data_IF_270896596398
#
_entry.id   IF_270896596398
#
_cell.length_a   1.000
_cell.length_b   1.000
_cell.length_c   1.000
_cell.angle_alpha   90.00
_cell.angle_beta   90.00
_cell.angle_gamma   90.00
#
_symmetry.space_group_name_H-M   'P 1'
#
loop_
_entity.id
_entity.type
_entity.pdbx_description
1 polymer ?
#
# COMPACT_ATOMS: atom_id res chain seq x y z
N UNK A 1 2.52 0.50 -7.26
CA UNK A 1 1.28 1.46 -7.14
C UNK A 1 1.08 2.04 -8.35
N UNK A 2 0.00 1.59 -8.96
CA UNK A 2 -0.74 2.34 -10.34
C UNK A 2 -1.81 3.22 -10.17
N UNK A 3 -1.99 4.29 -11.34
CA UNK A 3 -2.47 4.76 -11.25
C UNK A 3 -2.55 6.07 -12.04
N UNK A 4 -3.63 7.11 -12.48
CA UNK A 4 -3.67 8.00 -13.05
C UNK A 4 -2.86 9.20 -11.63
N UNK A 5 -3.24 10.47 -12.72
CA UNK A 5 -2.23 11.66 -11.80
C UNK A 5 -3.99 11.87 -10.91
N UNK A 6 -3.36 12.35 -9.54
CA UNK A 6 -4.18 12.46 -8.36
C UNK A 6 -4.91 11.20 -7.79
N UNK A 7 -4.29 9.95 -7.97
CA UNK A 7 -5.72 8.98 -7.48
C UNK A 7 -5.25 8.76 -5.85
N UNK A 8 -4.17 9.33 -5.74
CA UNK A 8 -3.62 8.92 -4.02
C UNK A 8 -2.28 8.40 -3.93
N UNK A 9 -1.71 8.04 -4.94
CA UNK A 9 -0.53 7.16 -5.35
C UNK A 9 0.31 7.25 -4.28
N UNK A 10 0.83 8.75 -4.24
CA UNK A 10 1.75 9.08 -3.40
C UNK A 10 1.81 9.20 -1.71
N UNK A 11 0.19 9.39 -1.40
CA UNK A 11 -0.48 9.34 -0.37
C UNK A 11 -0.30 7.99 0.30
N UNK A 12 -0.40 6.89 -0.50
CA UNK A 12 -0.19 5.66 0.07
C UNK A 12 1.28 5.10 0.64
N UNK A 13 1.88 5.42 -0.39
CA UNK A 13 3.18 5.47 -0.11
C UNK A 13 3.89 6.39 1.36
N UNK A 14 3.54 7.32 1.47
CA UNK A 14 4.05 7.93 2.01
C UNK A 14 2.97 7.82 3.62
N UNK A 15 1.54 6.90 3.74
CA UNK A 15 1.48 5.98 4.82
C UNK A 15 2.09 4.93 4.91
N UNK A 16 2.98 4.15 4.02
CA UNK A 16 3.70 3.47 4.20
C UNK A 16 4.90 3.34 5.06
N UNK A 17 5.25 4.76 4.53
CA UNK A 17 6.59 5.30 5.44
C UNK A 17 6.05 5.65 6.74
N UNK A 18 5.36 6.65 6.99
CA UNK A 18 4.57 6.74 8.27
C UNK A 18 4.62 5.72 9.10
N UNK A 19 4.03 4.26 8.47
CA UNK A 19 3.99 3.37 9.51
C UNK A 19 5.24 2.41 9.91
N UNK A 20 6.28 3.20 9.39
CA UNK A 20 7.28 2.19 9.83
C UNK A 20 7.67 3.31 11.21
N UNK A 21 7.35 4.13 11.73
CA UNK A 21 7.89 4.93 12.84
C UNK A 21 7.80 3.77 13.89
N UNK A 22 9.48 3.72 14.52
CA UNK A 22 9.33 2.70 16.16
C UNK A 22 9.83 1.44 14.99
N UNK A 23 9.65 0.82 14.12
CA UNK A 23 9.82 -0.48 13.35
C UNK A 23 11.63 -0.73 13.55
N UNK A 24 11.89 -0.13 13.54
CA UNK A 24 13.87 0.18 12.57
C UNK A 24 13.94 -0.21 11.04
N UNK A 25 12.89 0.08 10.30
CA UNK A 25 12.94 0.13 9.04
C UNK A 25 13.29 1.19 8.57
N UNK A 26 14.60 1.35 7.86
CA UNK A 26 14.71 2.71 7.39
C UNK A 26 14.47 3.00 5.61
N UNK A 27 13.68 4.04 5.33
CA UNK A 27 12.98 4.56 4.62
C UNK A 27 13.62 5.38 3.56
N UNK A 28 13.61 4.97 1.93
CA UNK A 28 14.26 5.98 1.26
C UNK A 28 12.79 6.71 0.44
N UNK A 29 12.30 7.54 0.00
CA UNK A 29 11.85 8.32 -0.84
C UNK A 29 12.62 9.09 -1.78
N UNK A 30 12.05 8.67 -2.77
CA UNK A 30 12.89 9.00 -4.25
C UNK A 30 11.97 10.01 -4.95
N UNK A 31 11.94 11.01 -5.77
CA UNK A 31 11.57 11.78 -6.27
C UNK A 31 12.33 11.74 -7.49
N UNK A 32 11.50 11.66 -8.76
CA UNK A 32 11.80 11.93 -9.64
C UNK A 32 10.52 12.61 -10.82
N UNK A 33 11.49 14.03 -11.07
CA UNK A 33 10.99 14.76 -12.04
C UNK A 33 9.71 15.54 -11.54
N UNK A 34 9.56 15.89 -9.95
CA UNK A 34 8.29 16.28 -9.44
C UNK A 34 8.85 17.81 -9.16
N UNK A 35 7.63 18.53 -9.32
CA UNK A 35 7.99 19.86 -8.43
C UNK A 35 8.49 19.81 -7.61
N UNK A 36 9.50 21.13 -7.60
CA UNK A 36 9.99 21.40 -5.94
C UNK A 36 9.09 21.90 -5.07
N UNK A 37 7.50 22.05 -5.33
CA UNK A 37 6.79 22.48 -4.57
C UNK A 37 6.00 20.99 -3.93
N UNK A 38 5.92 20.18 -4.55
CA UNK A 38 5.81 19.18 -4.36
C UNK A 38 6.36 18.41 -3.51
N UNK A 39 7.67 18.17 -3.53
CA UNK A 39 9.50 17.62 -2.79
C UNK A 39 8.80 17.84 -1.46
N UNK A 40 8.59 19.55 -1.37
CA UNK A 40 8.37 20.46 -0.40
C UNK A 40 7.71 19.99 0.48
N UNK A 41 6.46 19.91 -0.21
CA UNK A 41 5.19 19.38 0.70
C UNK A 41 5.38 17.93 1.46
N UNK A 42 5.59 17.15 0.19
CA UNK A 42 6.35 15.47 1.03
C UNK A 42 7.16 15.69 1.95
N UNK A 43 8.34 16.58 1.89
CA UNK A 43 8.97 16.11 3.03
C UNK A 43 8.48 17.19 4.41
N UNK A 44 7.47 18.10 4.12
CA UNK A 44 6.85 18.76 5.65
C UNK A 44 6.12 17.69 6.16
N UNK A 45 5.31 17.00 5.17
CA UNK A 45 4.54 15.88 5.76
C UNK A 45 5.06 14.70 6.48
N UNK A 46 6.38 14.63 6.00
CA UNK A 46 7.13 13.69 6.44
C UNK A 46 6.90 14.44 8.36
N UNK A 47 8.16 15.48 7.72
CA UNK A 47 7.94 15.65 9.39
C UNK A 47 7.17 15.92 10.50
N UNK A 48 5.67 16.50 10.21
CA UNK A 48 4.52 16.49 10.50
C UNK A 48 4.46 15.27 11.83
N UNK A 49 4.64 14.23 11.08
CA UNK A 49 4.47 13.09 11.69
C UNK A 49 5.86 11.94 11.98
N UNK A 50 7.17 12.98 11.95
CA UNK A 50 8.43 12.71 12.57
C UNK A 50 8.95 11.56 12.20
N UNK A 51 8.35 11.29 10.82
CA UNK A 51 8.91 10.08 9.69
C UNK A 51 10.68 10.62 8.95
N UNK A 52 10.37 11.98 9.14
CA UNK A 52 12.00 12.35 8.76
C UNK A 52 13.14 11.71 9.80
N UNK A 53 12.81 10.94 10.96
CA UNK A 53 14.04 10.57 11.61
C UNK A 53 14.65 9.14 11.40
N UNK A 54 13.86 8.77 9.91
CA UNK A 54 13.87 7.21 9.59
C UNK A 54 13.84 7.06 8.09
N UNK A 55 13.65 8.44 7.91
CA UNK A 55 13.84 8.60 6.08
C UNK A 55 14.80 9.53 5.65
N UNK A 56 15.16 9.13 4.12
CA UNK A 56 16.22 9.97 3.75
C UNK A 56 15.15 10.11 2.31
N UNK A 57 15.40 11.27 1.67
CA UNK A 57 14.87 11.84 0.64
C UNK A 57 15.95 12.26 -0.36
N UNK A 58 15.52 11.15 -1.67
CA UNK A 58 16.46 11.71 -2.86
C UNK A 58 15.84 12.10 -3.71
N UNK A 59 16.04 13.73 -4.33
CA UNK A 59 15.01 13.86 -5.46
C UNK A 59 15.91 14.72 -6.69
N UNK A 60 15.37 14.21 -7.74
CA UNK A 60 15.68 15.11 -8.94
C UNK A 60 14.30 15.23 -9.58
N UNK A 61 14.25 16.92 -9.31
CA UNK A 61 12.98 17.50 -9.93
C UNK A 61 12.98 17.51 -11.39
N UNK A 62 12.01 18.36 -11.44
CA UNK A 62 11.31 18.55 -13.09
C UNK A 62 12.44 19.47 -13.57
N UNK A 63 12.84 20.07 -12.84
CA UNK A 63 14.17 21.23 -13.38
C UNK A 63 15.27 20.75 -13.55
N UNK A 64 15.90 19.50 -12.96
CA UNK A 64 17.31 18.99 -12.99
C UNK A 64 17.32 18.28 -14.48
N UNK A 65 18.41 18.52 -15.17
CA UNK A 65 18.71 17.67 -16.56
C UNK A 65 18.05 16.20 -16.43
N UNK A 66 17.79 15.41 -17.61
CA UNK A 66 17.32 14.18 -17.46
C UNK A 66 18.48 13.47 -17.06
N UNK A 67 19.74 13.24 -17.46
CA UNK A 67 20.82 12.26 -16.86
C UNK A 67 20.71 11.94 -14.67
N UNK A 68 20.18 13.18 -14.21
CA UNK A 68 19.88 13.41 -12.69
C UNK A 68 18.88 12.80 -12.94
N UNK A 69 17.77 12.72 -12.81
CA UNK A 69 16.19 12.11 -13.33
C UNK A 69 16.40 10.99 -13.57
N UNK A 70 17.38 10.18 -14.30
CA UNK A 70 17.62 8.43 -14.52
C UNK A 70 18.45 8.22 -13.51
N UNK A 71 19.45 9.16 -13.08
CA UNK A 71 20.49 8.44 -11.56
C UNK A 71 20.18 8.17 -10.45
N UNK A 72 19.26 9.09 -10.31
CA UNK A 72 18.07 9.23 -8.60
C UNK A 72 17.68 7.75 -8.23
N UNK A 73 16.94 6.90 -9.11
CA UNK A 73 16.36 5.81 -8.49
C UNK A 73 17.48 5.36 -7.92
N UNK A 74 18.85 4.89 -8.84
CA UNK A 74 20.05 4.20 -8.59
C UNK A 74 20.54 4.68 -7.68
N UNK A 75 20.65 5.73 -7.36
CA UNK A 75 21.23 6.61 -6.14
C UNK A 75 20.52 5.92 -4.67
N UNK A 76 19.10 6.39 -5.20
CA UNK A 76 18.15 5.78 -3.72
C UNK A 76 18.30 4.32 -3.60
N UNK A 77 18.49 3.37 -4.55
CA UNK A 77 18.79 2.40 -4.23
C UNK A 77 19.31 1.40 -3.34
N UNK A 78 20.80 2.27 -4.33
CA UNK A 78 22.58 1.91 -3.35
C UNK A 78 21.93 2.61 -1.90
N UNK A 79 22.01 3.62 -1.48
CA UNK A 79 21.52 3.92 -0.02
C UNK A 79 20.56 2.76 0.47
N UNK A 80 19.40 1.67 0.15
CA UNK A 80 18.68 1.02 0.46
C UNK A 80 19.17 -0.22 0.59
N UNK A 81 20.23 -0.38 0.02
CA UNK A 81 21.35 -1.45 -0.20
C UNK A 81 22.41 -1.72 0.79
N UNK A 82 22.42 -0.37 1.42
CA UNK A 82 23.92 -0.16 2.23
C UNK A 82 22.90 -0.67 3.66
N UNK A 83 21.38 -0.44 3.60
CA UNK A 83 21.40 -0.68 5.08
C UNK A 83 20.93 -2.59 5.38
N UNK A 84 20.26 -2.69 4.19
CA UNK A 84 20.04 -4.35 3.84
C UNK A 84 21.43 -5.11 3.63
N UNK A 85 22.60 -5.00 3.45
CA UNK A 85 23.89 -5.33 3.23
C UNK A 85 24.44 -5.35 5.04
N UNK A 86 24.09 -4.75 5.70
CA UNK A 86 24.25 -4.37 7.09
C UNK A 86 23.01 -5.40 8.35
N UNK A 87 22.50 -5.90 7.53
CA UNK A 87 21.59 -6.73 8.03
C UNK A 87 20.31 -6.32 8.79
N UNK A 88 19.74 -4.57 8.43
CA UNK A 88 18.45 -4.17 8.55
C UNK A 88 17.88 -4.33 7.23
N UNK A 89 16.39 -3.81 7.83
CA UNK A 89 15.20 -3.73 6.98
C UNK A 89 15.34 -2.21 5.99
N UNK A 90 14.70 -2.29 5.08
CA UNK A 90 14.74 -1.03 4.49
C UNK A 90 13.33 -0.82 3.30
N UNK A 91 13.20 0.03 3.46
CA UNK A 91 11.88 0.22 2.46
C UNK A 91 11.99 1.76 1.52
N UNK A 92 11.85 1.68 0.01
CA UNK A 92 12.53 2.12 -0.98
C UNK A 92 10.92 2.64 -1.75
N UNK A 93 10.68 4.18 -2.10
CA UNK A 93 9.66 4.30 -2.48
C UNK A 93 10.36 5.23 -3.99
N UNK A 94 9.88 4.59 -4.65
CA UNK A 94 10.13 5.41 -6.40
C UNK A 94 8.87 6.16 -7.14
N UNK A 95 9.06 7.60 -6.56
CA UNK A 95 7.81 8.53 -6.94
C UNK A 95 8.44 9.41 -8.24
N UNK A 96 8.16 9.18 -9.59
CA UNK A 96 7.76 7.90 -10.25
C UNK A 96 8.55 7.43 -11.16
N UNK A 97 8.61 5.86 -11.51
CA UNK A 97 9.54 5.67 -12.75
C UNK A 97 8.91 5.80 -14.17
N UNK A 98 7.80 6.36 -14.43
CA UNK A 98 7.18 6.58 -15.48
C UNK A 98 7.93 8.09 -16.07
N UNK A 99 8.38 8.92 -15.00
CA UNK A 99 9.52 10.07 -15.39
C UNK A 99 10.63 9.46 -15.64
N UNK A 100 11.30 8.55 -14.62
CA UNK A 100 12.52 8.06 -15.63
C UNK A 100 12.34 7.81 -16.34
N UNK A 101 11.60 6.99 -17.11
CA UNK A 101 11.28 6.46 -18.20
C UNK A 101 11.38 7.71 -19.37
N UNK A 102 10.78 8.68 -19.21
CA UNK A 102 10.66 9.77 -20.08
C UNK A 102 12.21 10.78 -20.21
N UNK A 103 12.42 10.49 -19.03
CA UNK A 103 14.09 11.06 -19.33
C UNK A 103 14.84 9.83 -19.54
N UNK A 104 14.89 9.11 -19.60
CA UNK A 104 15.63 8.05 -20.20
C UNK A 104 15.38 7.74 -21.85
N UNK A 105 14.20 8.08 -22.36
CA UNK A 105 13.63 7.67 -23.57
C UNK A 105 14.34 9.31 -23.66
N UNK A 106 14.24 10.71 -23.11
CA UNK A 106 15.28 11.79 -23.69
C UNK A 106 16.61 11.63 -23.94
N UNK A 107 17.11 11.28 -23.12
CA UNK A 107 18.77 10.68 -23.15
C UNK A 107 19.12 9.96 -24.83
N UNK A 108 18.11 9.32 -25.02
CA UNK A 108 18.13 8.07 -25.98
C UNK A 108 18.10 8.45 -27.05
N UNK A 109 16.98 9.29 -27.30
CA UNK A 109 16.96 10.26 -28.57
C UNK A 109 17.96 11.30 -29.01
N UNK A 110 18.39 11.80 -27.96
CA UNK A 110 19.96 12.48 -27.70
C UNK A 110 20.51 12.30 -28.30
N UNK A 111 20.85 10.95 -28.12
CA UNK A 111 22.22 10.40 -28.45
C UNK A 111 21.57 8.98 -29.82
N UNK A 112 20.73 9.91 -30.36
CA UNK A 112 20.18 9.03 -31.61
C UNK A 112 20.37 7.89 -31.65
N UNK A 113 20.20 6.80 -30.82
CA UNK A 113 19.40 5.62 -30.04
C UNK A 113 17.93 5.02 -31.23
N UNK A 114 17.44 4.18 -31.95
CA UNK A 114 16.91 3.82 -32.68
C UNK A 114 15.60 3.86 -31.47
N UNK A 115 14.58 4.85 -31.85
CA UNK A 115 13.19 4.24 -30.80
C UNK A 115 12.63 2.99 -31.41
N UNK A 116 11.98 2.49 -30.20
CA UNK A 116 11.15 1.15 -30.27
C UNK A 116 9.25 1.86 -30.16
N UNK A 117 8.73 1.28 -29.29
CA UNK A 117 7.57 1.22 -29.13
C UNK A 117 7.29 2.57 -28.11
N UNK A 118 6.33 3.46 -28.64
CA UNK A 118 6.02 4.84 -27.85
C UNK A 118 7.37 5.68 -27.91
N UNK A 119 8.43 5.38 -28.78
CA UNK A 119 9.78 6.25 -28.94
C UNK A 119 10.50 5.64 -28.00
N UNK A 120 10.08 4.94 -26.84
CA UNK A 120 11.05 4.28 -25.87
C UNK A 120 12.63 3.59 -26.42
N UNK A 121 13.48 3.46 -25.98
CA UNK A 121 14.86 2.42 -26.68
C UNK A 121 14.79 1.01 -26.11
N UNK A 122 14.89 0.17 -27.15
CA UNK A 122 14.60 -1.15 -26.63
C UNK A 122 15.11 -1.55 -25.69
N UNK A 123 15.94 -1.23 -24.96
CA UNK A 123 16.34 -1.46 -23.36
C UNK A 123 15.45 -0.70 -22.39
N UNK A 124 14.42 -0.06 -22.77
CA UNK A 124 13.74 0.49 -21.46
C UNK A 124 13.55 -0.70 -20.35
N UNK A 125 12.95 -1.99 -20.75
CA UNK A 125 12.55 -2.88 -19.87
C UNK A 125 13.86 -3.18 -18.97
N UNK A 126 14.94 -3.59 -19.36
CA UNK A 126 16.32 -3.10 -18.47
C UNK A 126 16.06 -2.24 -17.40
N UNK A 127 16.01 -0.96 -18.07
CA UNK A 127 16.26 0.11 -17.27
C UNK A 127 15.20 -0.05 -15.36
N UNK A 128 14.26 -0.49 -15.80
CA UNK A 128 13.28 -0.79 -14.60
C UNK A 128 13.64 -2.08 -14.38
N UNK A 129 13.89 -3.44 -14.67
CA UNK A 129 14.09 -5.15 -14.16
C UNK A 129 15.64 -4.66 -13.24
N UNK A 130 16.52 -3.91 -13.59
CA UNK A 130 17.76 -4.04 -12.92
C UNK A 130 17.51 -3.55 -11.80
N UNK A 131 16.93 -2.58 -11.54
CA UNK A 131 16.36 -1.17 -10.38
C UNK A 131 15.47 -2.57 -9.32
N UNK A 132 14.36 -2.80 -10.06
CA UNK A 132 13.62 -3.58 -9.50
C UNK A 132 14.31 -4.78 -8.67
N UNK A 133 14.70 -5.35 -9.57
CA UNK A 133 15.53 -6.96 -8.79
C UNK A 133 16.31 -6.84 -8.04
N UNK A 134 17.02 -5.52 -7.50
CA UNK A 134 17.83 -5.27 -6.60
C UNK A 134 17.05 -5.12 -5.40
N UNK A 135 15.55 -4.81 -4.84
CA UNK A 135 14.44 -5.51 -4.21
C UNK A 135 14.93 -6.56 -3.36
N UNK A 136 15.60 -7.32 -2.48
CA UNK A 136 15.12 -8.54 -2.03
C UNK A 136 15.40 -8.58 -0.31
N UNK A 137 15.50 -9.93 -0.29
CA UNK A 137 16.03 -10.08 1.56
C UNK A 137 17.00 -11.17 1.20
N UNK A 138 17.81 -10.84 2.03
CA UNK A 138 19.75 -11.44 2.04
C UNK A 138 19.74 -12.25 3.21
N UNK A 139 19.97 -13.44 3.44
CA UNK A 139 20.79 -14.32 4.12
C UNK A 139 21.30 -14.16 5.33
N UNK A 140 21.98 -14.77 6.34
CA UNK A 140 22.33 -14.24 7.15
C UNK A 140 23.72 -14.49 6.58
N UNK A 141 24.24 -15.34 6.17
CA UNK A 141 25.43 -15.71 5.33
C UNK A 141 25.73 -14.42 4.80
N UNK A 142 25.16 -14.48 3.72
CA UNK A 142 25.87 -13.09 2.94
C UNK A 142 25.77 -11.69 3.43
N UNK A 143 24.90 -11.76 4.81
CA UNK A 143 25.32 -10.35 5.15
C UNK A 143 26.14 -10.37 6.46
N UNK A 144 26.61 -11.57 7.07
CA UNK A 144 28.24 -11.93 7.70
C UNK A 144 29.62 -11.53 6.23
N UNK A 145 28.91 -12.15 5.10
CA UNK A 145 30.13 -11.63 4.04
C UNK A 145 30.28 -10.38 3.79
N UNK A 146 29.60 -9.91 3.44
CA UNK A 146 29.62 -8.26 3.09
C UNK A 146 30.05 -7.20 4.31
N UNK A 147 29.68 -7.73 5.41
CA UNK A 147 30.52 -6.80 6.84
C UNK A 147 31.53 -8.09 7.27
N UNK A 148 31.98 -8.11 6.62
CA UNK A 148 33.53 -8.96 6.64
C UNK A 148 33.08 -9.60 7.91
N UNK A 149 32.46 -10.28 8.39
CA UNK A 149 32.17 -11.09 9.85
C UNK A 149 31.85 -10.34 10.97
N UNK A 150 31.48 -8.72 11.19
CA UNK A 150 31.17 -8.24 12.13
C UNK A 150 29.34 -8.35 12.48
N UNK A 151 28.94 -8.73 11.11
CA UNK A 151 27.38 -8.60 11.35
C UNK A 151 26.75 -10.19 11.55
N UNK A 152 26.62 -11.08 12.39
CA UNK A 152 26.19 -12.39 12.38
C UNK A 152 24.65 -12.37 12.77
N UNK A 153 24.27 -13.65 12.41
CA UNK A 153 22.93 -14.11 12.66
C UNK A 153 21.49 -13.00 12.67
N UNK A 154 22.01 -12.17 11.49
CA UNK A 154 21.07 -11.23 10.78
C UNK A 154 21.18 -11.24 9.14
N UNK A 155 19.43 -11.45 9.33
CA UNK A 155 18.70 -11.03 7.71
C UNK A 155 18.91 -9.66 7.49
N UNK A 156 18.45 -9.25 6.32
CA UNK A 156 18.34 -7.64 5.62
C UNK A 156 17.62 -8.07 4.20
N UNK A 157 16.80 -6.75 4.24
CA UNK A 157 15.65 -6.19 3.36
C UNK A 157 15.41 -5.41 2.73
N UNK A 158 15.60 -5.07 1.75
CA UNK A 158 15.01 -4.08 0.73
C UNK A 158 13.43 -4.38 -0.22
N UNK A 159 12.30 -3.39 0.28
CA UNK A 159 11.25 -3.69 0.12
C UNK A 159 11.10 -2.30 -1.13
N UNK A 160 10.85 -2.55 -2.35
CA UNK A 160 10.49 -1.39 -3.21
C UNK A 160 9.41 -1.36 -3.45
N UNK A 161 8.81 -0.70 -3.51
CA UNK A 161 7.13 0.65 -4.00
C UNK A 161 7.18 1.33 -5.19
N UNK A 162 7.93 0.81 -6.34
CA UNK A 162 7.44 1.62 -7.75
C UNK A 162 6.13 1.79 -7.76
N UNK A 163 6.43 3.59 -8.22
CA UNK A 163 4.48 4.13 -8.49
C UNK A 163 5.04 4.24 -9.89
N UNK A 164 3.70 4.27 -10.50
CA UNK A 164 4.04 4.23 -12.22
C UNK A 164 2.23 5.09 -12.63
N UNK A 165 2.35 6.31 -13.53
CA UNK A 165 1.66 7.17 -13.50
C UNK A 165 1.12 6.48 -14.90
N UNK A 166 -0.13 5.95 -15.11
CA UNK A 166 -1.31 6.04 -15.91
C UNK A 166 -1.70 7.57 -17.19
N UNK A 167 -2.36 6.72 -18.13
CA UNK A 167 -2.99 7.72 -18.53
C UNK A 167 -4.79 7.34 -18.98
N UNK A 168 -5.59 7.58 -18.54
CA UNK A 168 -7.07 7.24 -18.59
C UNK A 168 -7.24 5.72 -18.35
N UNK A 169 -6.54 5.59 -17.14
CA UNK A 169 -6.50 4.20 -16.13
C UNK A 169 -5.70 3.11 -17.66
N UNK A 170 -5.23 3.59 -18.66
CA UNK A 170 -4.80 2.06 -19.62
C UNK A 170 -3.40 1.59 -18.82
N UNK A 171 -3.58 0.64 -18.51
CA UNK A 171 -2.68 -0.22 -17.98
C UNK A 171 -1.71 -1.11 -18.71
N UNK A 172 -2.56 -1.03 -20.41
CA UNK A 172 -2.04 -1.59 -21.55
C UNK A 172 -0.70 -0.60 -22.05
N UNK A 173 -0.14 0.28 -21.74
CA UNK A 173 0.82 0.90 -22.19
C UNK A 173 2.02 0.26 -21.76
N UNK A 174 3.12 0.72 -22.36
CA UNK A 174 4.43 -0.25 -22.83
C UNK A 174 5.20 0.09 -20.93
N UNK A 175 5.07 1.35 -20.29
CA UNK A 175 5.53 1.25 -19.02
C UNK A 175 4.99 0.13 -17.94
N UNK A 176 4.15 0.63 -18.13
CA UNK A 176 3.23 -0.32 -17.13
C UNK A 176 2.91 -1.51 -17.06
N UNK A 177 3.05 -2.34 -18.40
CA UNK A 177 3.09 -3.64 -18.67
C UNK A 177 4.56 -3.75 -18.29
N UNK A 178 5.94 -3.16 -18.67
CA UNK A 178 6.36 -3.66 -18.22
C UNK A 178 7.02 -3.56 -16.68
N UNK A 179 6.74 -2.97 -15.85
CA UNK A 179 6.77 -2.72 -14.41
C UNK A 179 6.05 -3.77 -13.87
N UNK A 180 4.57 -3.75 -14.31
CA UNK A 180 3.91 -5.26 -13.70
C UNK A 180 4.52 -6.57 -13.95
N UNK A 181 4.93 -6.95 -15.04
CA UNK A 181 5.62 -8.11 -14.70
C UNK A 181 6.72 -8.21 -14.41
N UNK A 182 7.70 -7.02 -13.80
CA UNK A 182 8.93 -7.37 -12.90
C UNK A 182 8.34 -7.62 -11.49
N UNK A 183 7.29 -6.59 -11.22
CA UNK A 183 7.15 -6.68 -9.78
C UNK A 183 6.41 -7.99 -9.20
N UNK A 184 5.90 -8.18 -7.73
CA UNK A 184 4.96 -9.37 -7.24
C UNK A 184 3.51 -8.47 -6.77
N UNK A 185 3.24 -7.91 -7.76
CA UNK A 185 1.76 -7.70 -8.22
C UNK A 185 1.98 -6.12 -8.07
N UNK A 186 0.34 -5.47 -8.25
CA UNK A 186 0.22 -3.96 -8.57
C UNK A 186 -0.55 -3.78 -7.44
N UNK A 187 -0.97 -2.80 -6.43
CA UNK A 187 -1.53 -2.12 -5.83
C UNK A 187 -2.33 -1.07 -7.10
N UNK A 188 -3.45 -0.76 -7.76
CA UNK A 188 -4.29 -0.34 -8.90
C UNK A 188 -5.32 0.84 -8.26
N UNK A 189 -5.26 2.11 -8.34
CA UNK A 189 -5.78 3.00 -8.01
C UNK A 189 -6.40 3.57 -9.34
N UNK A 190 -8.02 3.57 -9.18
CA UNK A 190 -9.19 4.07 -10.11
C UNK A 190 -9.68 5.25 -10.03
N UNK A 191 -10.04 5.91 -10.36
CA UNK A 191 -10.46 7.65 -11.16
C UNK A 191 -11.71 7.35 -11.02
N UNK A 192 -12.11 6.58 -11.01
CA UNK A 192 -13.60 6.22 -11.10
C UNK A 192 -14.31 6.22 -9.11
N UNK A 193 -13.29 5.53 -8.35
CA UNK A 193 -13.37 5.52 -6.89
C UNK A 193 -12.66 6.27 -6.52
N UNK A 194 -11.88 7.12 -6.64
CA UNK A 194 -11.32 8.43 -6.72
C UNK A 194 -12.68 9.63 -6.07
N UNK A 195 -13.30 9.90 -7.81
CA UNK A 195 -14.57 10.67 -7.73
C UNK A 195 -15.38 9.96 -6.82
N UNK A 196 -15.87 9.03 -7.01
CA UNK A 196 -17.08 8.49 -5.47
C UNK A 196 -16.65 9.10 -4.75
N UNK A 197 -15.32 9.07 -3.77
CA UNK A 197 -15.12 9.57 -2.55
C UNK A 197 -14.77 8.04 -1.65
N UNK A 198 -14.48 6.83 -2.59
CA UNK A 198 -13.82 6.00 -2.32
C UNK A 198 -12.25 6.07 -1.98
N UNK A 199 -11.60 6.07 -0.41
CA UNK A 199 -10.87 6.53 -0.19
C UNK A 199 -9.87 5.44 0.86
N UNK A 200 -9.00 4.99 0.29
CA UNK A 200 -7.68 5.02 -0.49
C UNK A 200 -9.11 4.54 -2.35
N UNK A 201 -8.25 4.92 -3.05
CA UNK A 201 -9.05 4.32 -4.63
C UNK A 201 -8.63 3.13 -5.34
N UNK A 202 -8.28 2.33 -4.27
CA UNK A 202 -7.49 1.10 -4.67
C UNK A 202 -9.30 0.10 -5.17
N UNK A 203 -8.27 0.16 -6.13
CA UNK A 203 -9.72 -1.44 -7.08
C UNK A 203 -9.15 -2.74 -6.67
N UNK A 204 -9.66 -3.63 -5.75
CA UNK A 204 -9.33 -5.15 -5.33
C UNK A 204 -9.10 -5.83 -6.15
N UNK A 205 -10.50 -5.68 -7.45
CA UNK A 205 -10.53 -6.91 -8.72
C UNK A 205 -9.46 -6.74 -9.52
N UNK A 206 -8.52 -5.51 -10.01
CA UNK A 206 -7.49 -5.31 -10.60
C UNK A 206 -6.06 -5.40 -9.85
N UNK A 207 -5.86 -5.26 -8.20
CA UNK A 207 -4.96 -5.37 -7.69
C UNK A 207 -4.68 -6.45 -7.54
N UNK A 208 -3.80 -7.06 -7.59
CA UNK A 208 -2.97 -8.43 -7.10
C UNK A 208 -1.43 -8.57 -7.12
N UNK A 209 -1.78 -9.63 -5.90
CA UNK A 209 -0.49 -10.15 -4.77
C UNK A 209 -0.05 -11.53 -5.30
N UNK A 210 1.32 -11.56 -5.73
CA UNK A 210 1.88 -12.72 -6.77
C UNK A 210 2.38 -13.59 -5.07
N UNK A 211 2.91 -12.95 -4.22
CA UNK A 211 3.02 -13.27 -3.17
C UNK A 211 1.57 -14.14 -2.49
N UNK A 212 0.79 -13.19 -2.32
CA UNK A 212 -0.72 -13.44 -1.49
C UNK A 212 -0.82 -13.36 -0.15
N UNK A 213 -1.44 -15.22 0.50
CA UNK A 213 -1.52 -15.01 1.84
C UNK A 213 -0.49 -15.67 2.40
N UNK A 214 1.03 -15.75 1.31
CA UNK A 214 2.07 -16.29 2.69
C UNK A 214 2.82 -14.96 3.13
N UNK A 215 2.42 -14.07 2.48
CA UNK A 215 2.66 -13.10 3.11
C UNK A 215 2.14 -11.79 3.82
N UNK A 216 1.08 -12.63 4.17
CA UNK A 216 0.24 -12.19 5.48
C UNK A 216 0.18 -12.74 6.65
N UNK A 217 -0.17 -11.82 7.84
CA UNK A 217 0.00 -12.55 9.33
C UNK A 217 -1.54 -13.29 9.41
N UNK A 218 -1.90 -14.27 10.34
CA UNK A 218 -2.67 -15.31 10.61
C UNK A 218 -4.16 -14.72 10.74
N UNK A 219 -3.85 -13.76 11.49
CA UNK A 219 -5.30 -12.68 11.36
C UNK A 219 -5.87 -12.09 10.40
N UNK A 220 -4.79 -11.63 9.66
CA UNK A 220 -5.28 -10.93 8.37
C UNK A 220 -5.75 -11.68 7.27
N UNK A 221 -4.77 -12.85 7.07
CA UNK A 221 -4.93 -14.44 6.20
C UNK A 221 -6.67 -14.87 6.56
N UNK A 222 -6.93 -14.98 7.85
CA UNK A 222 -8.32 -15.95 8.05
C UNK A 222 -9.45 -14.64 7.93
N UNK A 223 -9.25 -13.94 8.42
CA UNK A 223 -10.24 -12.49 8.46
C UNK A 223 -10.26 -11.86 7.01
N UNK A 224 -9.42 -11.16 6.30
CA UNK A 224 -9.43 -10.87 5.00
C UNK A 224 -10.09 -11.48 3.94
N UNK A 225 -10.01 -12.80 4.05
CA UNK A 225 -10.75 -13.67 2.87
C UNK A 225 -12.29 -13.43 2.81
N UNK A 226 -13.25 -12.98 4.03
CA UNK A 226 -14.38 -13.11 3.43
C UNK A 226 -14.80 -11.92 3.16
N UNK A 227 -14.42 -10.37 3.62
CA UNK A 227 -13.96 -9.20 2.99
C UNK A 227 -14.15 -9.14 1.62
N UNK A 228 -13.28 -9.75 1.04
CA UNK A 228 -13.27 -9.76 -0.23
C UNK A 228 -14.09 -10.24 -1.07
N UNK A 229 -14.31 -11.96 -0.77
CA UNK A 229 -15.68 -12.43 -1.04
C UNK A 229 -16.86 -11.46 -1.37
N UNK A 230 -17.43 -10.41 -0.43
CA UNK A 230 -18.19 -9.46 0.02
C UNK A 230 -18.34 -8.53 -1.50
N UNK A 231 -16.99 -8.16 -1.00
CA UNK A 231 -16.97 -6.70 -1.93
C UNK A 231 -16.97 -7.36 -3.70
N UNK A 232 -16.37 -9.05 -3.97
CA UNK A 232 -16.64 -9.18 -5.34
C UNK A 232 -18.08 -9.48 -5.34
N UNK A 233 -18.53 -9.58 -4.61
CA UNK A 233 -20.39 -10.28 -4.61
C UNK A 233 -21.04 -8.65 -5.30
N UNK A 234 -20.83 -7.89 -3.93
CA UNK A 234 -21.17 -6.84 -4.05
C UNK A 234 -21.25 -5.70 -5.43
N UNK A 235 -20.48 -5.56 -5.83
CA UNK A 235 -19.99 -5.18 -7.18
C UNK A 235 -20.64 -6.03 -8.48
N UNK A 236 -21.20 -7.59 -8.28
CA UNK A 236 -22.00 -7.94 -9.60
C UNK A 236 -23.05 -7.52 -9.13
N UNK A 237 -23.91 -7.56 -7.39
CA UNK A 237 -24.89 -7.85 -7.68
C UNK A 237 -25.29 -5.45 -7.75
N UNK A 238 -24.28 -4.85 -7.43
CA UNK A 238 -24.70 -3.64 -7.74
C UNK A 238 -24.98 -3.02 -9.33
N UNK A 239 -24.28 -3.69 -10.30
CA UNK A 239 -24.62 -3.48 -11.80
C UNK A 239 -25.51 -4.55 -12.04
N UNK A 240 -26.45 -5.00 -11.55
CA UNK A 240 -27.32 -5.87 -11.28
C UNK A 240 -28.32 -5.49 -10.67
N UNK A 241 -28.72 -4.31 -9.80
CA UNK A 241 -29.37 -3.83 -9.03
C UNK A 241 -29.95 -2.49 -10.02
N UNK A 242 -29.04 -1.43 -10.74
CA UNK A 242 -29.43 -0.78 -11.59
C UNK A 242 -30.59 -1.36 -12.61
N UNK A 243 -30.46 -2.28 -13.12
CA UNK A 243 -31.68 -2.89 -13.83
C UNK A 243 -32.46 -3.56 -13.75
N UNK A 244 -32.87 -4.19 -12.39
CA UNK A 244 -33.77 -5.18 -11.78
C UNK A 244 -34.54 -4.26 -10.20
N UNK A 245 -35.91 -4.03 -11.04
CA UNK A 245 -36.83 -3.38 -10.07
C UNK A 245 -36.86 -4.49 -8.47
N UNK A 246 -36.79 -5.64 -8.74
CA UNK A 246 -37.29 -7.05 -8.09
C UNK A 246 -36.00 -7.41 -7.66
N UNK A 247 -35.50 -7.33 -6.42
CA UNK A 247 -34.24 -8.31 -5.45
C UNK A 247 -35.05 -9.32 -4.58
N UNK A 248 -34.32 -10.12 -4.50
CA UNK A 248 -35.25 -11.34 -3.49
C UNK A 248 -33.98 -10.61 -2.32
N UNK A 249 -34.48 -11.09 -0.63
CA UNK A 249 -34.62 -10.57 0.30
C UNK A 249 -32.71 -10.97 0.25
N UNK A 250 -32.11 -11.70 0.05
CA UNK A 250 -30.83 -12.26 0.21
C UNK A 250 -30.13 -11.74 -0.91
N UNK A 251 -30.50 -10.96 -1.60
CA UNK A 251 -29.49 -10.30 -2.65
C UNK A 251 -29.70 -8.54 -1.98
N UNK A 252 -30.48 -8.83 -1.45
CA UNK A 252 -31.01 -7.53 -0.89
C UNK A 252 -29.66 -7.44 0.45
N UNK A 253 -29.62 -8.11 1.00
CA UNK A 253 -28.52 -8.54 2.28
C UNK A 253 -27.15 -7.96 2.31
N UNK A 254 -26.82 -9.33 1.15
CA UNK A 254 -26.23 -8.69 0.21
C UNK A 254 -25.17 -7.61 -0.06
N UNK A 255 -26.28 -6.81 -0.85
CA UNK A 255 -26.10 -5.41 -0.96
C UNK A 255 -25.95 -4.51 -0.17
N UNK A 256 -26.42 -4.60 1.16
CA UNK A 256 -26.31 -3.68 2.14
C UNK A 256 -24.71 -3.85 3.17
N UNK A 257 -24.76 -5.43 2.95
CA UNK A 257 -23.60 -5.76 3.47
C UNK A 257 -22.86 -5.33 3.00
N UNK A 258 -22.61 -5.49 1.21
CA UNK A 258 -21.49 -4.87 0.56
C UNK A 258 -21.09 -3.69 0.84
N UNK A 259 -22.46 -2.45 1.01
CA UNK A 259 -22.48 -1.34 0.89
C UNK A 259 -21.77 -0.64 2.41
N UNK A 260 -21.63 -1.08 3.66
CA UNK A 260 -21.17 -1.59 4.71
C UNK A 260 -19.75 -1.49 4.79
N UNK A 261 -19.52 -3.27 4.25
CA UNK A 261 -17.97 -3.22 4.30
C UNK A 261 -17.59 -1.94 3.45
N UNK A 262 -17.71 -1.59 2.01
CA UNK A 262 -17.29 -0.38 1.08
C UNK A 262 -17.13 0.94 1.81
N UNK A 263 -18.19 0.92 3.20
CA UNK A 263 -17.80 2.53 4.06
C UNK A 263 -16.58 2.13 4.91
N UNK A 264 -16.93 1.01 5.11
CA UNK A 264 -15.75 0.68 6.22
C UNK A 264 -14.45 0.74 5.70
N UNK A 265 -14.05 0.24 4.47
CA UNK A 265 -12.86 -0.26 4.05
C UNK A 265 -12.23 1.41 3.59
N UNK A 266 -13.22 2.41 3.65
CA UNK A 266 -12.46 3.90 3.37
C UNK A 266 -11.51 4.37 4.64
N UNK A 267 -10.41 5.03 4.02
CA UNK A 267 -9.35 5.07 5.39
C UNK A 267 -9.20 6.92 4.99
N UNK A 268 -8.62 7.72 6.02
CA UNK A 268 -8.41 8.98 5.91
C UNK A 268 -6.82 8.98 5.73
N UNK A 269 -6.31 9.58 5.03
CA UNK A 269 -4.89 10.33 4.75
C UNK A 269 -4.18 10.09 5.77
N UNK A 270 -2.80 9.42 5.98
CA UNK A 270 -1.95 9.55 6.68
C UNK A 270 -2.23 9.02 8.13
N UNK A 271 -3.08 8.10 7.92
CA UNK A 271 -3.94 7.57 9.31
C UNK A 271 -3.84 5.92 9.12
N UNK A 272 -2.38 5.54 9.32
CA UNK A 272 -1.99 4.12 9.08
C UNK A 272 -2.88 2.96 9.79
N UNK A 273 -3.47 2.27 9.84
CA UNK A 273 -3.48 1.04 11.19
C UNK A 273 -3.24 0.54 11.36
N UNK A 274 -2.82 0.03 12.56
CA UNK A 274 -2.17 -1.17 13.17
C UNK A 274 -2.71 -2.72 12.56
N UNK A 275 -1.75 -4.06 12.41
CA UNK A 275 -2.76 -5.31 12.11
C UNK A 275 -4.09 -5.65 13.62
N UNK A 276 -3.71 -5.40 14.77
CA UNK A 276 -4.64 -5.55 15.44
C UNK A 276 -6.09 -4.64 15.46
N UNK A 277 -6.13 -3.33 14.71
CA UNK A 277 -7.04 -2.99 14.10
C UNK A 277 -7.65 -3.36 13.21
N UNK A 278 -6.87 -3.04 12.01
CA UNK A 278 -7.47 -4.02 10.46
C UNK A 278 -8.05 -5.66 11.32
N UNK A 279 -7.66 -5.74 12.02
CA UNK A 279 -8.31 -7.04 12.39
C UNK A 279 -9.56 -7.27 12.85
N UNK A 280 -9.45 -6.62 14.05
CA UNK A 280 -10.72 -6.21 14.89
C UNK A 280 -11.75 -5.70 14.03
N UNK A 281 -11.47 -4.41 13.00
CA UNK A 281 -12.71 -3.71 12.37
C UNK A 281 -13.12 -5.76 10.76
N UNK A 282 -12.04 -6.14 10.42
CA UNK A 282 -12.19 -7.81 9.79
C UNK A 282 -13.19 -8.51 10.67
N UNK A 283 -12.70 -8.56 11.40
CA UNK A 283 -13.59 -10.08 12.47
C UNK A 283 -14.89 -9.09 13.02
N UNK A 284 -14.91 -7.48 13.25
CA UNK A 284 -16.59 -7.27 13.20
C UNK A 284 -17.81 -7.21 12.37
N UNK A 285 -16.99 -6.80 10.83
CA UNK A 285 -17.53 -7.74 9.81
C UNK A 285 -17.92 -9.00 9.39
N UNK A 286 -17.11 -10.10 9.84
CA UNK A 286 -16.91 -11.62 9.75
C UNK A 286 -18.09 -11.84 10.53
N UNK A 287 -18.56 -11.53 11.57
CA UNK A 287 -19.23 -11.89 13.05
C UNK A 287 -20.44 -11.10 12.97
N UNK A 288 -20.93 -9.88 11.88
CA UNK A 288 -22.04 -9.34 11.75
C UNK A 288 -22.46 -8.57 12.73
N UNK A 289 -21.44 -7.65 13.22
CA UNK A 289 -21.85 -6.41 14.57
C UNK A 289 -22.18 -5.55 13.43
N UNK A 290 -21.96 -5.51 12.09
CA UNK A 290 -22.44 -4.10 11.65
C UNK A 290 -23.89 -4.26 10.93
N UNK A 291 -24.51 -5.33 10.95
CA UNK A 291 -25.89 -5.69 10.50
C UNK A 291 -26.47 -4.95 10.79
N UNK A 292 -26.64 -4.14 11.98
CA UNK A 292 -28.08 -3.28 13.01
C UNK A 292 -27.25 -1.66 12.90
N UNK A 293 -26.10 -1.71 12.59
CA UNK A 293 -25.46 -0.27 12.10
C UNK A 293 -26.15 0.33 10.94
N UNK A 294 -26.21 2.49 10.80
CA UNK A 294 -27.31 2.41 9.50
C UNK A 294 -25.66 2.71 8.97
N UNK A 295 -26.12 2.92 7.70
CA UNK A 295 -24.65 2.83 6.84
C UNK A 295 -23.61 3.99 7.09
N UNK A 296 -24.47 5.49 7.39
CA UNK A 296 -23.85 6.83 7.79
C UNK A 296 -23.35 6.82 9.13
N UNK A 297 -23.71 5.79 9.80
CA UNK A 297 -22.86 5.74 11.26
C UNK A 297 -21.86 4.80 11.55
N UNK A 298 -21.54 4.57 10.10
CA UNK A 298 -20.54 3.03 9.92
C UNK A 298 -18.74 4.25 10.39
N UNK A 299 -18.33 4.59 9.63
CA UNK A 299 -17.18 5.84 10.41
C UNK A 299 -17.48 6.10 11.85
N UNK A 300 -18.72 6.52 12.27
CA UNK A 300 -18.27 6.97 13.91
C UNK A 300 -18.33 5.35 14.47
N UNK A 301 -19.31 4.16 13.99
CA UNK A 301 -18.98 3.05 14.80
C UNK A 301 -17.46 2.59 14.86
N UNK A 302 -16.63 2.41 13.76
CA UNK A 302 -15.25 2.29 13.63
C UNK A 302 -14.23 2.93 14.55
N UNK A 303 -15.14 4.51 14.35
CA UNK A 303 -14.05 5.36 15.27
C UNK A 303 -14.06 5.01 17.01
N UNK A 304 -15.24 4.82 17.04
CA UNK A 304 -15.65 4.36 18.81
C UNK A 304 -15.13 3.40 19.26
N UNK A 305 -15.61 2.41 18.29
CA UNK A 305 -14.66 0.70 18.82
C UNK A 305 -13.22 0.77 18.46
N UNK A 306 -12.26 1.26 17.97
CA UNK A 306 -11.14 1.72 18.21
C UNK A 306 -10.87 2.51 19.47
N UNK A 307 -11.30 3.41 19.43
CA UNK A 307 -10.92 3.92 20.74
C UNK A 307 -11.43 3.23 22.06
N UNK A 308 -12.31 2.99 22.05
CA UNK A 308 -12.82 1.94 22.90
C UNK A 308 -11.35 0.90 23.46
N UNK A 309 -11.33 0.19 22.26
CA UNK A 309 -10.33 -0.86 22.29
C UNK A 309 -8.72 -0.13 22.65
N UNK A 310 -8.70 0.77 22.30
CA UNK A 310 -7.07 1.64 22.59
C UNK A 310 -7.10 1.81 23.86
N UNK A 311 -8.31 2.25 25.04
CA UNK A 311 -8.50 2.18 26.16
C UNK A 311 -8.48 1.36 27.12
N UNK A 312 -9.33 0.54 27.14
CA UNK A 312 -9.65 -0.56 27.79
C UNK A 312 -8.82 -1.79 27.72
N UNK A 313 -8.35 -2.35 26.46
CA UNK A 313 -7.66 -3.50 26.05
C UNK A 313 -6.15 -2.79 24.95
N UNK A 314 -5.40 -2.21 25.61
CA UNK A 314 -4.47 -1.61 24.81
C UNK A 314 -2.83 -2.25 24.37
N UNK A 315 -2.81 -3.28 25.98
CA UNK A 315 -1.58 -4.25 25.91
C UNK A 315 -1.94 -5.25 24.86
N UNK A 316 -3.48 -5.74 24.87
CA UNK A 316 -3.42 -6.40 24.10
C UNK A 316 -3.43 -6.06 22.18
N UNK A 317 -3.87 -5.28 22.56
CA UNK A 317 -3.98 -4.46 20.84
C UNK A 317 -2.41 -4.56 20.88
N UNK A 318 -1.74 -3.71 21.31
CA UNK A 318 0.26 -3.77 21.01
C UNK A 318 0.45 -5.03 20.79
N UNK A 319 0.62 -6.42 21.82
CA UNK A 319 1.02 -7.57 21.56
C UNK A 319 0.62 -8.25 20.57
N UNK A 320 -1.22 -8.07 20.00
CA UNK A 320 -1.35 -8.77 18.83
C UNK A 320 -0.97 -8.05 17.42
N UNK A 321 -0.60 -6.49 17.47
CA UNK A 321 -0.12 -5.75 16.50
C UNK A 321 1.44 -6.91 16.58
N UNK A 322 2.16 -6.93 16.88
CA UNK A 322 3.45 -7.60 16.74
C UNK A 322 3.67 -9.14 16.40
N UNK A 323 2.77 -10.04 17.12
CA UNK A 323 2.31 -11.33 16.96
C UNK A 323 1.60 -11.58 15.34
N UNK A 324 0.33 -11.02 15.59
CA UNK A 324 -0.23 -10.98 14.45
C UNK A 324 -1.20 -12.32 14.57
N UNK A 325 -1.44 -13.09 15.08
CA UNK A 325 -2.11 -14.14 15.45
C UNK A 325 -3.34 -14.49 15.25
N UNK A 326 -3.94 -15.67 15.11
CA UNK A 326 -5.04 -15.72 15.27
C UNK A 326 -5.69 -16.88 15.91
N UNK A 327 -5.88 -16.83 17.04
CA UNK A 327 -6.26 -18.34 18.18
C UNK A 327 -7.64 -17.99 19.02
N UNK A 328 -7.93 -18.95 19.70
CA UNK A 328 -9.15 -18.62 20.24
C UNK A 328 -9.45 -17.92 21.56
N UNK A 329 -8.05 -17.06 21.62
CA UNK A 329 -8.14 -16.61 22.71
C UNK A 329 -8.46 -15.44 22.12
N UNK A 330 -7.76 -14.71 20.99
CA UNK A 330 -8.37 -13.51 20.29
C UNK A 330 -9.76 -13.36 19.55
N UNK A 331 -10.31 -14.19 19.56
CA UNK A 331 -11.61 -14.64 18.95
C UNK A 331 -12.69 -14.04 20.56
N UNK A 332 -12.65 -14.83 21.34
CA UNK A 332 -13.04 -14.51 22.59
C UNK A 332 -12.85 -12.86 23.04
N UNK A 333 -11.53 -12.68 23.10
CA UNK A 333 -11.50 -11.02 23.34
C UNK A 333 -11.86 -9.80 22.51
N UNK A 334 -11.87 -10.40 21.25
CA UNK A 334 -12.60 -9.87 20.20
C UNK A 334 -14.10 -9.44 20.43
N UNK A 335 -15.15 -11.18 21.17
CA UNK A 335 -16.29 -11.28 20.26
C UNK A 335 -16.93 -10.66 22.37
N UNK A 336 -16.17 -10.80 23.13
CA UNK A 336 -16.11 -10.06 24.64
C UNK A 336 -16.18 -8.37 24.57
N UNK A 337 -15.06 -8.26 24.03
CA UNK A 337 -15.19 -6.77 23.98
C UNK A 337 -16.24 -6.25 22.69
N UNK A 338 -16.71 -6.66 21.97
CA UNK A 338 -17.67 -6.34 20.83
C UNK A 338 -18.62 -5.97 21.77
N UNK A 339 -19.38 -7.20 22.15
CA UNK A 339 -20.88 -7.42 22.87
C UNK A 339 -21.21 -6.28 23.92
N UNK A 340 -19.82 -6.27 24.67
CA UNK A 340 -19.52 -5.08 25.87
C UNK A 340 -20.14 -3.83 25.48
N UNK A 341 -19.16 -3.49 24.17
CA UNK A 341 -19.47 -2.41 23.13
C UNK A 341 -21.05 -1.75 22.75
N UNK A 342 -21.18 -2.90 21.77
CA UNK A 342 -22.18 -2.99 21.49
C UNK A 342 -23.48 -2.43 22.64
N UNK A 343 -23.66 -3.28 23.98
CA UNK A 343 -24.14 -2.86 24.81
C UNK A 343 -23.98 -1.47 25.56
N UNK A 344 -22.76 -0.97 25.50
CA UNK A 344 -22.60 0.39 25.75
C UNK A 344 -22.77 1.23 24.90
N UNK A 345 -23.47 1.45 23.63
CA UNK A 345 -23.49 2.92 22.74
C UNK A 345 -23.99 1.65 21.88
N UNK A 346 -25.33 2.14 21.34
CA UNK A 346 -26.15 2.19 20.22
C UNK A 346 -26.00 3.38 18.90
N UNK A 347 -25.67 2.81 17.72
CA UNK A 347 -25.35 3.63 16.26
C UNK A 347 -26.43 3.39 15.55
#
# INVERSE_FOLDING_TARGET
IIGDRQTGKTAIALDAIINQKGTGVKCIYVAVGQKQSSIAAVVRKLEEFGAMEHTIVVAAGAADPAPMQFLAPYAGCSMGEYFRDLGEDALIIYDDLSKQAVAYRQISLLLRRPPGREAYPGDIFYLHSRLLERGCRVNEEYVSEQTGGKVKDKTGSLTALPIIETQAGDVSAFVPTNVISITDGQIFLETSYFNKGLLPAMNPGISVSRVGGAAQTPLIKKLGGGVRIALAQFRELEAFAQFASDLDDASREQLELGQKVTELMKQKQYSPMSVAEMGLVLFAVEKGYLNDVELNKIADFESALLSYMSSEHKDFMEGLSETGEYSDEVIKTFTDALDKFKTSQTF
#
